data_IF_388601978412
#
_entry.id   IF_388601978412
#
_cell.length_a   1.000
_cell.length_b   1.000
_cell.length_c   1.000
_cell.angle_alpha   90.00
_cell.angle_beta   90.00
_cell.angle_gamma   90.00
#
_symmetry.space_group_name_H-M   'P 1'
#
loop_
_entity.id
_entity.type
_entity.pdbx_description
1 polymer ?
#
# COMPACT_ATOMS: atom_id res chain seq x y z
N UNK A 1 -49.32 53.40 -47.91
CA UNK A 1 -48.49 53.15 -46.37
C UNK A 1 -47.51 52.32 -46.57
N UNK A 2 -46.43 53.08 -46.82
CA UNK A 2 -44.57 52.48 -46.84
C UNK A 2 -44.65 51.90 -45.11
N UNK A 3 -43.78 50.78 -45.29
CA UNK A 3 -43.65 50.65 -43.64
C UNK A 3 -42.42 49.34 -44.07
N UNK A 4 -41.15 50.11 -44.02
CA UNK A 4 -40.39 49.59 -44.05
C UNK A 4 -39.53 48.92 -42.72
N UNK A 5 -39.00 47.99 -42.57
CA UNK A 5 -38.48 47.45 -41.24
C UNK A 5 -36.54 46.55 -41.57
N UNK A 6 -36.24 47.66 -41.32
CA UNK A 6 -34.65 46.89 -41.02
C UNK A 6 -34.32 45.66 -40.28
N UNK A 7 -33.87 44.70 -40.95
CA UNK A 7 -33.47 43.96 -40.02
C UNK A 7 -31.42 43.78 -39.56
N UNK A 8 -31.07 44.56 -38.66
CA UNK A 8 -29.72 44.83 -38.40
C UNK A 8 -28.91 43.45 -37.75
N UNK A 9 -28.26 42.40 -38.60
CA UNK A 9 -27.44 41.13 -38.22
C UNK A 9 -26.16 41.73 -37.10
N UNK A 10 -26.56 41.35 -35.94
CA UNK A 10 -25.28 41.35 -35.41
C UNK A 10 -24.57 40.32 -34.99
N UNK A 11 -23.25 40.17 -35.79
CA UNK A 11 -22.24 38.86 -36.13
C UNK A 11 -21.26 38.91 -35.06
N UNK A 12 -21.68 38.26 -33.81
CA UNK A 12 -21.05 37.97 -32.84
C UNK A 12 -19.49 37.35 -33.32
N UNK A 13 -18.07 37.56 -33.04
CA UNK A 13 -16.87 37.27 -33.49
C UNK A 13 -16.88 36.35 -32.10
N UNK A 14 -16.66 35.25 -32.34
CA UNK A 14 -16.16 34.02 -30.97
C UNK A 14 -14.57 33.77 -31.15
N UNK A 15 -13.78 34.84 -30.28
CA UNK A 15 -12.14 34.18 -30.26
C UNK A 15 -12.46 32.62 -29.35
N UNK A 16 -12.19 31.60 -30.36
CA UNK A 16 -11.75 30.29 -29.60
C UNK A 16 -10.41 30.88 -28.88
N UNK A 17 -9.99 30.66 -27.71
CA UNK A 17 -8.48 30.72 -27.45
C UNK A 17 -8.11 29.57 -27.31
N UNK A 18 -6.97 29.41 -28.06
CA UNK A 18 -5.89 28.25 -28.20
C UNK A 18 -6.31 27.60 -27.10
N UNK A 19 -6.72 25.81 -27.19
CA UNK A 19 -6.96 24.78 -26.68
C UNK A 19 -5.39 24.52 -26.11
N UNK A 20 -4.85 25.20 -25.50
CA UNK A 20 -3.49 24.62 -25.18
C UNK A 20 -3.23 22.98 -25.18
N UNK A 21 -2.59 22.35 -25.98
CA UNK A 21 -1.74 20.95 -25.56
C UNK A 21 -1.99 20.19 -24.46
N UNK A 22 -3.13 19.33 -23.88
CA UNK A 22 -2.63 18.29 -22.57
C UNK A 22 -0.87 18.79 -22.36
N UNK A 23 -0.12 18.96 -21.45
CA UNK A 23 1.21 18.48 -21.51
C UNK A 23 1.64 17.45 -21.57
N UNK A 24 2.44 17.04 -22.54
CA UNK A 24 2.80 15.39 -23.31
C UNK A 24 3.35 14.66 -22.05
N UNK A 25 1.69 14.13 -21.63
CA UNK A 25 1.85 12.78 -20.60
C UNK A 25 3.06 12.26 -20.26
N UNK A 26 4.20 13.04 -19.43
CA UNK A 26 5.17 12.42 -19.59
C UNK A 26 5.10 10.51 -19.48
N UNK A 27 6.17 10.19 -20.26
CA UNK A 27 6.30 8.66 -20.44
C UNK A 27 6.94 7.90 -19.13
N UNK A 28 6.16 8.14 -18.21
CA UNK A 28 6.23 7.59 -16.82
C UNK A 28 7.11 6.26 -17.25
N UNK A 29 8.47 6.05 -17.07
CA UNK A 29 9.32 4.64 -17.28
C UNK A 29 8.88 3.69 -15.69
N UNK A 30 8.37 2.74 -15.66
CA UNK A 30 8.57 1.96 -14.86
C UNK A 30 9.90 1.22 -14.44
N UNK A 31 10.62 1.85 -13.46
CA UNK A 31 11.74 1.10 -13.12
C UNK A 31 11.68 -0.34 -12.54
N UNK A 32 12.58 -1.24 -12.15
CA UNK A 32 12.52 -2.85 -11.65
C UNK A 32 13.27 -2.43 -10.98
N UNK A 33 12.80 -3.20 -9.71
CA UNK A 33 13.56 -3.30 -7.99
C UNK A 33 13.89 -4.66 -7.77
N UNK A 34 14.82 -5.59 -7.45
CA UNK A 34 14.93 -6.24 -6.91
C UNK A 34 15.78 -6.15 -5.40
N UNK A 35 15.84 -7.17 -4.16
CA UNK A 35 16.09 -6.69 -3.14
C UNK A 35 15.46 -7.33 -2.07
N UNK A 36 15.56 -6.49 -0.87
CA UNK A 36 15.13 -7.69 0.66
C UNK A 36 14.65 -6.09 1.16
N UNK A 37 13.33 -6.51 2.24
CA UNK A 37 12.84 -5.61 3.21
C UNK A 37 13.74 -5.43 4.24
N UNK A 38 14.23 -4.21 4.81
CA UNK A 38 14.84 -4.08 6.25
C UNK A 38 13.57 -3.54 7.30
N UNK A 39 13.48 -3.92 8.30
CA UNK A 39 12.54 -3.52 9.50
C UNK A 39 13.47 -2.43 9.69
N UNK A 40 13.15 -1.14 10.43
CA UNK A 40 13.82 -0.89 10.92
C UNK A 40 12.95 0.25 12.54
N UNK A 41 13.31 0.77 12.91
CA UNK A 41 13.04 1.53 14.79
C UNK A 41 12.62 2.75 14.25
N UNK A 42 11.77 3.63 15.41
CA UNK A 42 11.42 4.87 14.84
C UNK A 42 12.55 5.63 14.51
N UNK A 43 13.54 5.53 15.41
CA UNK A 43 14.81 6.28 15.39
C UNK A 43 15.18 5.67 14.00
N UNK A 44 15.39 4.71 13.18
CA UNK A 44 15.41 4.21 12.01
C UNK A 44 17.00 3.45 12.27
N UNK A 45 16.72 2.95 13.23
CA UNK A 45 17.95 1.83 13.97
C UNK A 45 17.56 0.78 13.01
N UNK A 46 18.11 -0.56 12.50
CA UNK A 46 17.42 -1.82 11.66
C UNK A 46 17.72 -2.83 12.49
N UNK A 47 16.19 -3.13 12.83
CA UNK A 47 15.89 -3.99 13.84
C UNK A 47 15.88 -5.95 12.55
N UNK A 48 16.31 -5.98 11.71
CA UNK A 48 16.97 -6.97 10.73
C UNK A 48 15.66 -6.85 9.35
N UNK A 49 15.54 -8.03 8.68
CA UNK A 49 15.18 -8.14 7.65
C UNK A 49 13.42 -9.21 7.92
N UNK A 50 12.80 -8.54 6.56
CA UNK A 50 11.57 -9.50 6.67
C UNK A 50 11.95 -11.31 6.50
N UNK A 51 11.50 -12.04 7.67
CA UNK A 51 11.92 -13.38 7.63
C UNK A 51 10.41 -13.87 6.20
N UNK A 52 11.31 -14.87 5.62
CA UNK A 52 10.43 -15.92 4.71
C UNK A 52 10.55 -17.07 5.46
N UNK A 53 9.16 -17.26 5.82
CA UNK A 53 9.47 -18.78 7.13
C UNK A 53 8.37 -19.55 5.74
N UNK A 54 8.45 -20.82 6.19
CA UNK A 54 7.80 -22.25 5.63
C UNK A 54 6.92 -21.75 4.80
N UNK A 55 5.82 -21.37 5.62
CA UNK A 55 4.49 -20.99 4.59
C UNK A 55 3.94 -19.49 4.69
N UNK A 56 5.51 -18.60 4.79
CA UNK A 56 4.60 -17.66 5.08
C UNK A 56 5.57 -16.27 5.38
N UNK A 57 4.90 -15.15 5.80
CA UNK A 57 5.71 -14.23 6.09
C UNK A 57 5.71 -14.30 7.97
N UNK A 58 7.12 -14.22 8.54
CA UNK A 58 7.31 -14.11 10.00
C UNK A 58 7.97 -13.17 10.16
N UNK A 59 7.45 -12.09 10.91
CA UNK A 59 8.18 -11.11 11.67
C UNK A 59 9.71 -10.45 11.34
N UNK A 60 10.40 -10.60 12.08
CA UNK A 60 12.10 -10.22 11.86
C UNK A 60 12.37 -11.71 11.42
N UNK A 61 13.37 -12.51 10.95
CA UNK A 61 14.24 -12.82 10.29
C UNK A 61 15.25 -13.37 11.49
N UNK A 62 15.82 -14.82 11.61
CA UNK A 62 16.35 -14.64 12.74
C UNK A 62 17.91 -14.50 12.31
N UNK A 63 17.94 -14.90 10.84
CA UNK A 63 19.49 -15.46 9.94
C UNK A 63 19.21 -15.08 8.30
N UNK A 64 20.24 -13.92 8.18
CA UNK A 64 20.27 -13.66 6.55
C UNK A 64 19.80 -14.84 5.69
N UNK A 65 19.85 -15.84 6.09
CA UNK A 65 19.38 -17.13 5.00
C UNK A 65 17.88 -17.38 5.10
N UNK A 66 16.96 -16.49 5.42
CA UNK A 66 15.76 -17.08 5.74
C UNK A 66 15.25 -15.06 5.14
N UNK A 67 15.79 -14.34 5.14
CA UNK A 67 15.79 -13.15 4.45
C UNK A 67 14.63 -13.03 3.45
N UNK A 68 13.52 -12.23 3.13
CA UNK A 68 12.56 -12.37 2.45
C UNK A 68 13.20 -11.28 1.51
N UNK A 69 13.10 -12.32 0.22
CA UNK A 69 13.95 -11.66 -1.46
C UNK A 69 12.24 -10.51 -1.68
N UNK A 70 12.22 -10.20 -2.18
CA UNK A 70 11.18 -9.25 -2.96
C UNK A 70 11.26 -8.50 -4.73
N UNK A 71 10.92 -8.70 -5.14
CA UNK A 71 10.76 -7.58 -6.72
C UNK A 71 9.28 -7.08 -6.78
N UNK A 72 9.61 -5.79 -7.44
CA UNK A 72 8.30 -5.25 -8.27
C UNK A 72 8.85 -3.96 -9.44
N UNK A 73 7.87 -3.74 -9.91
CA UNK A 73 7.70 -2.55 -10.52
C UNK A 73 7.14 -1.51 -10.41
N UNK A 74 8.10 -0.20 -10.19
CA UNK A 74 7.74 1.20 -9.63
C UNK A 74 7.43 2.16 -10.49
N UNK A 75 6.52 2.90 -10.94
CA UNK A 75 6.10 3.89 -11.20
C UNK A 75 5.47 5.27 -10.19
N UNK A 76 6.78 6.20 -10.63
CA UNK A 76 6.55 7.18 -9.57
C UNK A 76 4.97 7.92 -9.16
N UNK A 77 4.35 7.66 -8.05
CA UNK A 77 3.78 8.02 -7.08
C UNK A 77 2.00 7.15 -7.37
N UNK A 78 2.38 6.27 -7.70
CA UNK A 78 1.24 4.98 -7.85
C UNK A 78 1.73 3.72 -7.29
N UNK A 79 1.23 3.69 -6.24
CA UNK A 79 0.81 2.30 -5.75
C UNK A 79 1.28 0.77 -6.28
N UNK A 80 1.99 -0.03 -5.81
CA UNK A 80 2.64 -1.10 -6.68
C UNK A 80 2.44 -2.37 -5.51
N UNK A 81 2.36 -3.29 -6.48
CA UNK A 81 2.38 -4.89 -5.68
C UNK A 81 3.69 -5.21 -5.62
N UNK A 82 4.33 -5.45 -4.55
CA UNK A 82 5.54 -6.30 -4.20
C UNK A 82 5.14 -7.98 -4.52
N UNK A 83 6.49 -8.56 -5.23
CA UNK A 83 6.34 -10.07 -5.55
C UNK A 83 7.62 -10.49 -4.69
N UNK A 84 7.36 -11.84 -3.41
CA UNK A 84 8.56 -12.62 -2.73
C UNK A 84 8.87 -13.64 -4.04
N UNK A 85 9.93 -13.23 -4.06
CA UNK A 85 10.84 -14.49 -4.71
C UNK A 85 11.65 -15.46 -4.47
N UNK A 86 11.49 -15.26 -3.12
CA UNK A 86 12.40 -17.00 -2.75
C UNK A 86 11.51 -18.09 -1.74
N UNK A 87 10.05 -17.99 -2.04
CA UNK A 87 9.15 -18.76 -1.09
C UNK A 87 9.51 -19.87 -1.70
N UNK A 88 9.13 -20.67 -1.05
CA UNK A 88 9.95 -22.74 -1.12
C UNK A 88 8.66 -23.22 -1.97
N UNK A 89 7.27 -22.82 -2.08
CA UNK A 89 6.08 -22.99 -3.03
C UNK A 89 5.54 -22.19 -3.61
N UNK A 90 5.07 -21.94 -4.74
CA UNK A 90 4.99 -20.54 -5.64
C UNK A 90 3.29 -20.21 -5.48
N UNK A 91 2.59 -20.79 -4.31
CA UNK A 91 1.49 -19.90 -4.08
C UNK A 91 1.45 -18.68 -3.57
N UNK A 92 0.60 -18.08 -3.47
CA UNK A 92 0.98 -16.80 -3.08
C UNK A 92 1.97 -16.02 -2.75
N UNK A 93 2.61 -15.34 -3.85
CA UNK A 93 3.64 -14.82 -3.85
C UNK A 93 3.60 -12.98 -3.54
N UNK A 94 2.27 -12.42 -3.61
CA UNK A 94 2.06 -11.15 -3.81
C UNK A 94 2.18 -10.61 -2.26
N UNK A 95 2.36 -9.76 -2.09
CA UNK A 95 2.75 -9.33 -0.15
C UNK A 95 1.80 -7.93 0.06
N UNK A 96 0.82 -7.99 0.75
CA UNK A 96 0.08 -7.54 1.10
C UNK A 96 -0.75 -7.18 2.42
N UNK A 97 -2.02 -6.76 2.65
CA UNK A 97 -2.48 -6.98 3.58
C UNK A 97 -3.47 -7.99 3.82
N UNK A 98 -4.26 -9.15 4.52
CA UNK A 98 -5.47 -9.09 5.07
C UNK A 98 -5.98 -9.81 5.92
N UNK A 99 -6.96 -9.49 6.25
CA UNK A 99 -7.96 -9.53 7.54
C UNK A 99 -9.05 -10.93 7.80
N UNK A 100 -9.41 -11.18 8.48
CA UNK A 100 -10.93 -12.30 8.22
C UNK A 100 -11.87 -11.41 9.16
N UNK A 101 -11.60 -10.26 9.04
CA UNK A 101 -12.93 -9.49 9.28
C UNK A 101 -13.19 -8.26 8.06
N UNK A 102 -14.19 -7.36 7.97
CA UNK A 102 -14.46 -6.24 7.45
C UNK A 102 -13.06 -5.51 6.78
N UNK A 103 -11.91 -5.78 7.47
CA UNK A 103 -10.44 -5.06 7.21
C UNK A 103 -10.57 -3.35 7.32
N UNK A 104 -10.93 -2.83 8.61
CA UNK A 104 -11.54 -1.54 8.88
C UNK A 104 -10.02 -1.00 9.38
N UNK A 105 -9.26 -0.35 9.36
CA UNK A 105 -8.15 0.42 10.10
C UNK A 105 -9.20 1.90 10.62
N UNK A 106 -10.02 2.04 11.11
CA UNK A 106 -10.73 2.76 12.29
C UNK A 106 -10.71 3.28 13.18
N UNK A 107 -9.68 4.23 13.85
CA UNK A 107 -9.32 4.71 15.09
C UNK A 107 -9.93 4.22 15.83
N UNK A 108 -10.51 3.80 17.21
CA UNK A 108 -11.39 3.03 18.02
C UNK A 108 -12.21 2.23 17.70
N UNK A 109 -12.45 2.10 16.92
CA UNK A 109 -13.60 0.93 16.03
C UNK A 109 -13.33 -0.23 16.89
N UNK A 110 -14.53 -0.99 17.68
CA UNK A 110 -14.88 -2.04 17.68
C UNK A 110 -14.14 -3.35 16.85
N UNK A 111 -13.90 -3.02 15.53
CA UNK A 111 -13.67 -4.14 14.23
C UNK A 111 -11.76 -4.11 15.01
N UNK A 112 -11.68 -5.58 14.67
CA UNK A 112 -9.92 -5.79 15.17
C UNK A 112 -9.25 -4.86 14.05
N UNK A 113 -9.08 -3.41 14.67
CA UNK A 113 -8.11 -2.72 13.73
C UNK A 113 -6.36 -3.05 13.39
N UNK A 114 -6.47 -4.35 12.79
CA UNK A 114 -5.48 -4.92 12.76
C UNK A 114 -5.23 -5.95 11.40
N UNK A 115 -5.00 -5.32 10.20
CA UNK A 115 -4.43 -6.18 9.31
C UNK A 115 -3.04 -6.79 8.69
N UNK A 116 -2.88 -8.40 9.12
CA UNK A 116 -1.52 -8.86 8.89
C UNK A 116 -1.07 -8.98 8.01
N UNK A 117 0.30 -8.34 7.85
CA UNK A 117 1.37 -8.29 6.28
C UNK A 117 1.21 -9.46 6.36
N UNK A 118 0.89 -10.35 5.04
CA UNK A 118 0.54 -11.76 4.63
C UNK A 118 1.01 -12.04 2.71
N UNK A 119 1.06 -13.04 2.75
CA UNK A 119 1.30 -13.49 1.21
C UNK A 119 -0.06 -13.15 0.85
N UNK A 120 -0.30 -13.00 -0.15
CA UNK A 120 -1.56 -12.99 -0.96
C UNK A 120 -1.41 -13.66 -2.57
N UNK A 121 -2.78 -14.36 -3.21
CA UNK A 121 -2.75 -14.72 -4.41
C UNK A 121 -3.10 -13.64 -5.29
N UNK A 122 -3.24 -13.21 -5.50
CA UNK A 122 -4.07 -11.81 -6.97
C UNK A 122 -3.48 -11.10 -6.53
N UNK A 123 -3.18 -9.52 -7.41
CA UNK A 123 -2.96 -8.70 -7.94
C UNK A 123 -4.62 -7.94 -7.79
N UNK A 124 -4.49 -6.57 -6.56
CA UNK A 124 -5.13 -5.85 -6.26
C UNK A 124 -5.07 -4.55 -7.25
N UNK A 125 -6.29 -3.99 -7.92
CA UNK A 125 -5.99 -2.77 -8.28
C UNK A 125 -5.36 -1.60 -7.15
N UNK A 126 -4.71 -1.06 -8.36
CA UNK A 126 -3.67 0.58 -7.09
C UNK A 126 -5.28 1.09 -6.59
N UNK A 127 -4.92 1.68 -5.13
CA UNK A 127 -6.07 2.53 -5.09
C UNK A 127 -7.85 1.98 -4.99
N UNK A 128 -8.11 0.96 -4.95
CA UNK A 128 -9.06 0.44 -4.67
C UNK A 128 -9.33 -0.12 -3.10
N UNK A 129 -10.27 -0.12 -2.43
CA UNK A 129 -10.69 -1.10 -1.42
C UNK A 129 -10.16 -2.43 -1.89
N UNK A 130 -9.96 -3.37 -0.33
CA UNK A 130 -10.04 -4.83 -0.16
C UNK A 130 -10.83 -5.26 -1.04
N UNK A 131 -10.57 -6.11 -1.78
CA UNK A 131 -11.59 -7.37 -2.61
C UNK A 131 -11.96 -8.85 -1.38
N UNK A 132 -13.10 -8.82 -1.35
CA UNK A 132 -13.59 -9.66 -0.67
C UNK A 132 -13.47 -11.34 -0.63
N UNK A 133 -12.61 -11.89 -0.11
CA UNK A 133 -12.81 -13.25 0.10
C UNK A 133 -13.60 -14.25 0.48
N UNK A 134 -13.38 -15.33 0.13
CA UNK A 134 -14.45 -16.37 0.97
C UNK A 134 -14.73 -15.91 2.37
N UNK A 135 -15.96 -16.54 3.12
CA UNK A 135 -15.98 -16.16 4.42
C UNK A 135 -16.03 -14.73 5.15
N UNK A 136 -15.71 -13.83 4.48
CA UNK A 136 -15.49 -11.96 4.51
C UNK A 136 -14.26 -11.88 4.57
N UNK A 137 -13.62 -12.53 4.18
CA UNK A 137 -11.79 -12.27 4.65
C UNK A 137 -11.96 -10.93 3.36
N UNK A 138 -10.70 -10.29 3.33
CA UNK A 138 -10.47 -9.12 2.87
C UNK A 138 -8.97 -8.74 2.70
N UNK A 139 -8.54 -8.82 1.10
CA UNK A 139 -6.95 -8.52 1.28
C UNK A 139 -6.15 -7.65 0.24
N UNK A 140 -5.00 -7.11 0.41
CA UNK A 140 -5.13 -5.94 -0.52
C UNK A 140 -3.33 -6.14 -0.94
N UNK A 141 -3.28 -5.90 -2.02
CA UNK A 141 -1.73 -5.91 -2.65
C UNK A 141 -0.86 -4.97 -3.24
N UNK A 142 -2.11 -4.19 -3.81
CA UNK A 142 -0.97 -2.68 -4.42
C UNK A 142 -1.42 -1.82 -3.32
N UNK A 143 -0.73 -1.79 -2.30
CA UNK A 143 -0.58 -0.96 -1.11
C UNK A 143 0.50 -0.46 -0.69
N UNK A 144 1.78 -0.60 -1.95
CA UNK A 144 3.02 -0.06 -1.56
C UNK A 144 3.45 1.05 -2.20
N UNK A 145 3.69 2.33 -1.56
CA UNK A 145 5.08 3.22 -2.31
C UNK A 145 6.15 3.32 -1.54
N UNK A 146 7.51 3.90 -2.92
CA UNK A 146 8.92 3.87 -2.61
C UNK A 146 8.98 5.10 -2.21
N UNK A 147 9.38 5.47 -1.59
CA UNK A 147 10.20 7.22 -1.23
C UNK A 147 11.66 6.56 -2.25
N UNK A 148 12.14 7.34 -3.56
CA UNK A 148 13.19 6.34 -3.92
C UNK A 148 14.58 6.99 -3.54
N UNK A 149 14.52 8.18 -2.83
CA UNK A 149 15.70 8.66 -1.78
C UNK A 149 15.97 7.77 -0.33
N UNK A 150 14.54 8.35 0.26
CA UNK A 150 15.31 7.45 1.58
C UNK A 150 15.08 5.63 1.42
N UNK A 151 14.83 5.45 0.63
CA UNK A 151 14.52 3.71 0.67
C UNK A 151 12.93 3.38 1.19
N UNK A 152 12.45 4.11 1.62
CA UNK A 152 10.96 3.73 2.86
C UNK A 152 9.87 3.30 2.23
N UNK A 153 9.17 2.32 2.54
CA UNK A 153 8.05 1.42 1.80
C UNK A 153 7.13 1.83 2.81
N UNK A 154 5.96 2.25 2.15
CA UNK A 154 4.82 3.16 2.65
C UNK A 154 3.39 2.33 2.14
N UNK A 155 3.19 1.84 3.53
CA UNK A 155 1.54 0.96 2.76
C UNK A 155 0.95 1.91 3.18
N UNK A 156 -0.38 1.70 2.23
CA UNK A 156 -1.94 2.30 2.33
C UNK A 156 -3.12 1.31 2.19
N UNK A 157 -3.57 0.56 3.69
CA UNK A 157 -4.62 0.05 3.56
C UNK A 157 -6.14 1.10 3.33
N UNK A 158 -7.12 1.09 2.19
CA UNK A 158 -7.85 1.69 2.10
C UNK A 158 -9.53 0.63 2.80
N UNK A 159 -10.19 1.31 3.36
CA UNK A 159 -11.13 0.71 4.03
C UNK A 159 -12.11 0.38 2.79
N UNK A 160 -13.19 -0.84 3.25
CA UNK A 160 -14.39 -0.80 2.29
C UNK A 160 -15.20 0.19 2.36
N UNK A 161 -15.13 1.39 2.92
CA UNK A 161 -15.77 2.85 2.50
C UNK A 161 -15.33 3.80 2.15
N UNK A 162 -14.07 2.93 1.47
CA UNK A 162 -13.36 4.18 1.08
C UNK A 162 -12.39 4.78 1.64
N UNK A 163 -12.35 5.28 2.83
CA UNK A 163 -11.96 6.10 3.37
C UNK A 163 -10.01 5.39 3.69
N UNK A 164 -9.15 6.47 4.10
CA UNK A 164 -7.60 6.23 3.96
C UNK A 164 -7.19 6.44 5.19
N UNK A 165 -7.30 6.07 6.10
CA UNK A 165 -6.86 6.28 7.57
C UNK A 165 -5.42 5.81 7.22
N UNK A 166 -4.34 6.54 8.54
CA UNK A 166 -3.05 6.24 8.15
C UNK A 166 -2.85 4.50 8.50
N UNK A 167 -1.94 4.20 8.04
CA UNK A 167 -2.05 2.96 7.95
C UNK A 167 -0.13 2.72 8.30
N UNK A 168 -0.07 2.40 9.91
CA UNK A 168 1.03 2.34 10.70
C UNK A 168 1.53 0.70 10.81
N UNK A 169 3.12 0.67 10.25
CA UNK A 169 3.15 -1.20 10.25
C UNK A 169 4.00 -0.99 11.73
N UNK A 170 3.36 -2.01 12.31
CA UNK A 170 3.32 -2.73 14.01
C UNK A 170 3.85 -4.17 13.63
N UNK A 171 5.35 -4.16 14.96
CA UNK A 171 6.04 -5.27 14.83
C UNK A 171 5.78 -5.82 16.39
N UNK A 172 4.78 -7.00 16.73
CA UNK A 172 5.44 -7.59 17.94
C UNK A 172 6.33 -8.50 18.67
N UNK A 173 7.15 -7.84 18.90
CA UNK A 173 8.45 -9.05 19.33
C UNK A 173 8.38 -10.49 19.68
N UNK A 174 6.95 -10.78 20.57
CA UNK A 174 6.78 -12.10 21.55
C UNK A 174 6.44 -12.68 20.59
N UNK A 175 5.18 -12.02 19.34
CA UNK A 175 4.84 -13.05 18.28
C UNK A 175 5.52 -13.36 17.13
N UNK A 176 6.86 -12.56 16.76
CA UNK A 176 7.34 -12.14 16.06
C UNK A 176 6.74 -11.34 14.87
N UNK A 177 5.60 -11.17 15.25
CA UNK A 177 4.30 -10.63 14.14
C UNK A 177 4.78 -9.33 13.05
N UNK A 178 4.13 -9.06 12.27
CA UNK A 178 4.06 -7.67 11.58
C UNK A 178 2.74 -7.70 10.97
N UNK A 179 1.93 -6.57 11.41
CA UNK A 179 0.60 -5.96 10.95
C UNK A 179 0.30 -4.62 10.99
N UNK A 180 -0.45 -4.29 9.96
CA UNK A 180 -0.53 -3.20 9.98
C UNK A 180 -1.72 -2.71 10.96
N UNK A 181 -1.97 -0.97 11.12
CA UNK A 181 -3.16 -0.75 12.14
C UNK A 181 -3.19 0.56 12.13
N UNK A 182 -4.38 1.22 12.44
CA UNK A 182 -4.72 2.45 12.23
C UNK A 182 -4.30 3.63 13.69
N UNK A 183 -4.14 2.41 14.53
CA UNK A 183 -4.06 3.55 16.30
C UNK A 183 -3.32 2.32 16.67
N UNK A 184 -2.51 2.29 17.09
CA UNK A 184 -1.34 1.65 17.80
C UNK A 184 -1.53 1.54 19.79
N UNK A 185 -1.85 2.21 19.81
CA UNK A 185 -2.25 2.46 21.04
C UNK A 185 -3.10 1.67 21.30
N UNK A 186 -4.18 2.16 20.66
CA UNK A 186 -5.75 1.23 20.90
C UNK A 186 -5.07 -0.53 20.65
N UNK A 187 -4.69 -0.48 19.60
CA UNK A 187 -4.10 -1.88 19.80
C UNK A 187 -3.55 -2.06 20.73
N UNK A 188 -2.30 -2.23 21.87
CA UNK A 188 -1.63 -2.22 22.54
C UNK A 188 -2.93 -2.40 23.88
N UNK A 189 -4.18 -1.52 23.98
CA UNK A 189 -4.49 -1.38 24.99
C UNK A 189 -5.23 -2.84 24.87
N UNK A 190 -5.98 -3.38 23.56
CA UNK A 190 -6.61 -4.23 23.52
C UNK A 190 -5.53 -6.00 23.09
N UNK A 191 -4.49 -5.46 23.58
CA UNK A 191 -3.75 -7.01 23.38
C UNK A 191 -2.14 -6.62 24.17
N UNK A 192 -2.75 -6.91 26.04
CA UNK A 192 -1.87 -6.89 27.00
C UNK A 192 -0.87 -7.94 27.18
N UNK A 193 -1.24 -8.79 26.49
CA UNK A 193 -0.16 -10.08 26.51
C UNK A 193 1.00 -9.78 25.43
N UNK A 194 1.01 -8.58 24.51
CA UNK A 194 1.91 -8.96 23.23
C UNK A 194 2.14 -7.05 22.46
N UNK A 195 2.60 -6.81 23.10
CA UNK A 195 2.97 -5.70 23.08
C UNK A 195 3.66 -4.73 21.65
N UNK A 196 3.13 -4.28 20.39
CA UNK A 196 3.87 -4.17 19.18
C UNK A 196 4.34 -2.75 19.35
N UNK A 197 5.16 -2.65 19.01
CA UNK A 197 6.16 -0.99 18.28
C UNK A 197 5.72 -0.54 17.39
N UNK A 198 5.78 0.49 16.94
CA UNK A 198 5.56 1.16 15.69
C UNK A 198 7.17 1.03 15.27
N UNK A 199 6.86 -0.06 13.67
CA UNK A 199 8.43 0.23 13.11
C UNK A 199 8.28 0.59 11.19
N UNK A 200 9.23 0.85 10.74
CA UNK A 200 9.52 1.26 9.40
C UNK A 200 9.77 0.41 8.50
N UNK A 201 9.55 -0.30 7.23
CA UNK A 201 9.80 -0.53 6.26
C UNK A 201 10.64 0.39 5.46
N UNK A 202 12.29 -0.49 5.32
CA UNK A 202 12.81 0.14 3.84
C UNK A 202 13.51 -1.12 2.92
N UNK A 203 13.79 -0.12 2.08
CA UNK A 203 14.12 -1.03 0.65
C UNK A 203 15.32 -1.44 0.78
N UNK A 204 15.90 -2.67 0.93
CA UNK A 204 17.52 -2.68 0.62
C UNK A 204 17.87 -3.65 -0.74
N UNK A 205 18.30 -2.78 -1.76
CA UNK A 205 18.82 -3.68 -2.99
C UNK A 205 19.69 -4.71 -2.95
N UNK A 206 19.85 -5.75 -3.53
CA UNK A 206 20.75 -6.86 -3.75
C UNK A 206 21.63 -6.35 -4.16
#
# INVERSE_FOLDING_TARGET
>A
MKLFYVLTLLVATVCASPIAEPPEAEKRWAARYAGRIQIVDSNGHPLGFVNNFTDGINGVSPHHKTDLRVAFNYTHGTPFTMVGTNFGAPSYIYLGGSASHPGTLIPKSHDRNEIGFQRERDITAPYAPPHSGPMGAMWETSIWTLDTRTKKLTPQWINPDHSKPETLIAYSKKQNGIMFVGDLPAYNKKHHDYHAVEVGFSFVSD
#
